data_IF_220346268350
#
_entry.id   IF_220346268350
#
_cell.length_a   1.000
_cell.length_b   1.000
_cell.length_c   1.000
_cell.angle_alpha   90.00
_cell.angle_beta   90.00
_cell.angle_gamma   90.00
#
_symmetry.space_group_name_H-M   'P 1'
#
loop_
_entity.id
_entity.type
_entity.pdbx_description
1 polymer ?
#
# COMPACT_ATOMS: atom_id res chain seq x y z
N UNK A 1 0.71 -22.93 -25.17
CA UNK A 1 1.88 -21.66 -24.14
C UNK A 1 1.39 -20.70 -23.88
N UNK A 2 0.42 -19.78 -24.91
CA UNK A 2 -0.42 -18.67 -24.48
C UNK A 2 -1.41 -18.43 -22.87
N UNK A 3 -1.22 -19.66 -22.14
CA UNK A 3 -2.44 -19.37 -21.19
C UNK A 3 -1.52 -19.60 -19.79
N UNK A 4 -0.20 -19.96 -19.73
CA UNK A 4 0.76 -19.55 -19.01
C UNK A 4 1.46 -17.97 -18.28
N UNK A 5 1.78 -17.59 -19.59
CA UNK A 5 2.21 -16.25 -19.52
C UNK A 5 0.95 -15.07 -19.12
N UNK A 6 -0.61 -15.50 -19.28
CA UNK A 6 -1.70 -14.46 -18.83
C UNK A 6 -1.83 -14.56 -17.44
N UNK A 7 -1.00 -15.95 -16.86
CA UNK A 7 -1.64 -16.36 -15.48
C UNK A 7 -0.56 -15.72 -14.28
N UNK A 8 0.69 -15.47 -14.92
CA UNK A 8 1.70 -14.77 -14.47
C UNK A 8 1.86 -13.31 -14.54
N UNK A 9 1.02 -12.49 -15.04
CA UNK A 9 0.78 -11.41 -15.44
C UNK A 9 -0.36 -10.67 -14.48
N UNK A 10 -1.43 -11.62 -14.82
CA UNK A 10 -2.73 -11.39 -13.86
C UNK A 10 -1.97 -11.49 -12.36
N UNK A 11 -1.60 -12.21 -11.61
CA UNK A 11 -0.85 -12.48 -10.17
C UNK A 11 0.29 -10.96 -9.75
N UNK A 12 0.90 -10.62 -11.03
CA UNK A 12 1.48 -9.39 -11.07
C UNK A 12 0.70 -8.56 -10.40
N UNK A 13 -0.62 -8.46 -11.27
CA UNK A 13 -1.44 -7.45 -11.50
C UNK A 13 -1.68 -6.86 -9.77
N UNK A 14 -2.63 -8.23 -9.43
CA UNK A 14 -3.12 -8.29 -7.74
C UNK A 14 -2.07 -7.94 -7.18
N UNK A 15 -1.02 -8.15 -6.78
CA UNK A 15 0.22 -7.84 -6.18
C UNK A 15 0.53 -6.53 -5.55
N UNK A 16 0.72 -5.74 -7.47
CA UNK A 16 0.58 -3.86 -7.21
C UNK A 16 -0.76 -3.64 -6.67
N UNK A 17 -1.88 -4.18 -6.92
CA UNK A 17 -2.93 -3.43 -5.87
C UNK A 17 -2.70 -3.68 -4.82
N UNK A 18 -1.97 -5.14 -4.02
CA UNK A 18 -2.19 -5.07 -2.79
C UNK A 18 -0.67 -4.36 -2.06
N UNK A 19 0.32 -4.10 -2.84
CA UNK A 19 1.35 -3.43 -2.54
C UNK A 19 0.42 -1.83 -2.36
N UNK A 20 0.20 -1.06 -3.50
CA UNK A 20 -0.15 -0.03 -3.51
C UNK A 20 -1.17 0.24 -2.09
N UNK A 21 -2.42 -0.42 -1.85
CA UNK A 21 -3.16 -0.56 -0.85
C UNK A 21 -2.16 -0.22 0.42
N UNK A 22 -1.07 -1.13 0.47
CA UNK A 22 -1.07 -1.04 1.73
C UNK A 22 0.30 -0.05 2.19
N UNK A 23 0.72 0.25 1.19
CA UNK A 23 1.47 1.78 1.03
C UNK A 23 0.65 2.87 1.78
N UNK A 24 -0.95 3.17 1.08
CA UNK A 24 -1.63 3.79 1.31
C UNK A 24 -1.97 3.58 2.92
N UNK A 25 -2.18 2.74 3.56
CA UNK A 25 -2.45 2.34 4.96
C UNK A 25 -1.14 2.95 5.83
N UNK A 26 -0.22 2.64 5.56
CA UNK A 26 0.86 2.98 6.20
C UNK A 26 1.28 4.86 6.24
N UNK A 27 1.14 5.32 4.70
CA UNK A 27 1.04 6.48 5.01
C UNK A 27 -0.08 7.86 5.40
N UNK A 28 -1.04 6.69 5.67
CA UNK A 28 -2.00 7.58 6.11
C UNK A 28 -2.46 6.59 7.03
N UNK A 29 -2.86 7.49 8.65
CA UNK A 29 -3.94 7.22 9.34
C UNK A 29 -5.64 7.33 9.29
N UNK A 30 -5.94 7.39 8.07
CA UNK A 30 -7.50 7.23 7.01
C UNK A 30 -7.82 5.89 7.69
N UNK A 31 -8.07 4.97 8.68
CA UNK A 31 -8.22 3.87 8.71
C UNK A 31 -9.80 3.56 8.69
N UNK A 32 -10.57 4.70 8.37
CA UNK A 32 -12.04 5.20 8.11
C UNK A 32 -13.13 4.50 6.61
N UNK A 33 -11.70 4.75 5.61
CA UNK A 33 -12.51 4.82 4.15
C UNK A 33 -12.32 3.29 3.52
N UNK A 34 -11.50 2.34 4.42
CA UNK A 34 -11.48 0.92 4.24
C UNK A 34 -12.75 0.10 4.22
N UNK A 35 -13.81 0.69 4.39
CA UNK A 35 -15.14 -0.33 5.25
C UNK A 35 -16.25 0.18 3.78
N UNK A 36 -15.86 1.12 3.00
CA UNK A 36 -17.14 1.41 1.95
C UNK A 36 -17.10 1.11 0.50
N UNK A 37 -15.79 -0.26 0.45
CA UNK A 37 -15.97 -0.24 -1.31
C UNK A 37 -14.16 -0.80 -1.42
N UNK A 38 -13.95 -2.07 -0.35
CA UNK A 38 -12.26 -2.71 -0.47
C UNK A 38 -11.50 -2.09 -1.20
N UNK A 39 -9.99 -3.15 -1.16
CA UNK A 39 -8.82 -2.39 -1.27
C UNK A 39 -8.97 -1.39 -3.02
N UNK A 40 -9.31 -1.50 -3.82
CA UNK A 40 -9.23 -0.80 -5.22
C UNK A 40 -9.83 0.84 -5.16
N UNK A 41 -11.59 0.17 -4.45
CA UNK A 41 -12.12 1.79 -4.05
C UNK A 41 -11.60 2.67 -3.29
N UNK A 42 -11.19 1.82 -2.44
CA UNK A 42 -10.19 2.26 -1.07
C UNK A 42 -9.03 3.73 -1.81
N UNK A 43 -7.98 2.44 -2.33
CA UNK A 43 -6.60 3.02 -2.98
C UNK A 43 -6.93 4.05 -4.10
N UNK A 44 -8.29 4.29 -4.32
CA UNK A 44 -8.39 5.80 -5.74
C UNK A 44 -9.00 6.19 -5.18
N UNK A 45 -9.93 6.04 -4.10
CA UNK A 45 -10.45 7.56 -3.03
C UNK A 45 -9.61 8.16 -2.57
N UNK A 46 -8.30 7.59 -1.81
CA UNK A 46 -7.28 7.82 -1.38
C UNK A 46 -5.91 8.72 -2.08
N UNK A 47 -6.19 8.19 -3.38
CA UNK A 47 -5.08 9.02 -3.99
C UNK A 47 -5.28 10.08 -4.95
N UNK A 48 -6.72 10.07 -5.11
CA UNK A 48 -7.48 11.29 -5.17
C UNK A 48 -7.53 12.49 -4.18
N UNK A 49 -7.46 11.98 -3.38
CA UNK A 49 -7.97 12.40 -2.06
C UNK A 49 -6.45 13.29 -1.48
N UNK A 50 -5.60 13.16 -2.49
CA UNK A 50 -3.74 13.38 -2.48
C UNK A 50 -3.58 13.70 -4.12
N UNK A 51 -4.77 14.46 -4.99
CA UNK A 51 -3.77 14.80 -5.67
C UNK A 51 -3.51 14.51 -7.12
N UNK A 52 -3.40 12.96 -6.93
CA UNK A 52 -2.74 12.18 -7.75
C UNK A 52 -3.34 12.31 -9.44
N UNK A 53 -3.23 12.81 -10.08
CA UNK A 53 -3.57 13.75 -11.31
C UNK A 53 -2.86 12.37 -12.49
N UNK A 54 -3.64 11.51 -12.36
CA UNK A 54 -3.44 10.45 -13.43
C UNK A 54 -5.06 9.45 -13.89
N UNK A 55 -5.97 10.38 -14.91
CA UNK A 55 -7.65 10.06 -15.14
C UNK A 55 -7.51 8.31 -15.87
N UNK A 56 -6.45 7.57 -16.39
CA UNK A 56 -6.03 6.67 -16.78
C UNK A 56 -6.15 5.61 -15.11
N UNK A 57 -5.23 5.85 -14.15
CA UNK A 57 -5.88 5.23 -13.27
C UNK A 57 -7.18 5.10 -12.65
N UNK A 58 -7.54 6.23 -12.47
CA UNK A 58 -9.11 5.66 -11.97
C UNK A 58 -10.18 5.03 -12.75
N UNK A 59 -10.01 5.23 -14.42
CA UNK A 59 -10.69 3.99 -15.19
C UNK A 59 -9.99 2.93 -15.00
N UNK A 60 -9.05 2.26 -14.54
CA UNK A 60 -8.92 0.97 -14.24
C UNK A 60 -10.15 0.16 -13.06
N UNK A 61 -10.17 -1.25 -13.96
CA UNK A 61 -11.63 -2.40 -13.32
C UNK A 61 -10.96 -2.24 -11.98
N UNK A 62 -12.23 -2.56 -11.08
CA UNK A 62 -11.69 -3.36 -9.32
C UNK A 62 -11.72 -4.37 -9.00
N UNK A 63 -11.66 -5.44 -10.58
CA UNK A 63 -11.59 -6.96 -10.25
C UNK A 63 -9.88 -6.62 -10.46
N UNK A 64 -9.27 -5.85 -10.12
CA UNK A 64 -7.39 -6.47 -9.95
C UNK A 64 -6.79 -6.85 -11.34
N UNK A 65 -7.69 -6.95 -12.33
CA UNK A 65 -7.23 -7.68 -13.68
C UNK A 65 -6.09 -7.00 -14.64
N UNK A 66 -6.09 -5.76 -14.51
CA UNK A 66 -5.37 -4.37 -15.65
C UNK A 66 -4.53 -3.64 -14.61
N UNK A 67 -3.80 -2.89 -15.77
CA UNK A 67 -3.31 -1.90 -14.83
C UNK A 67 -1.96 -1.83 -14.53
N UNK A 68 -0.88 -2.62 -14.76
CA UNK A 68 -0.04 -2.95 -14.35
C UNK A 68 0.97 -1.41 -14.37
N UNK A 69 0.71 -0.55 -15.09
CA UNK A 69 1.64 0.40 -15.65
C UNK A 69 1.29 1.43 -14.74
N UNK A 70 -0.03 2.14 -14.93
CA UNK A 70 -0.58 3.10 -14.16
C UNK A 70 -0.54 2.84 -12.24
N UNK A 71 -0.71 1.30 -12.10
CA UNK A 71 -0.27 1.11 -10.51
C UNK A 71 1.33 1.17 -10.37
N UNK A 72 2.17 1.17 -11.44
CA UNK A 72 4.01 1.22 -11.20
C UNK A 72 4.19 2.95 -10.96
N UNK A 73 3.74 3.50 -11.54
CA UNK A 73 3.48 4.68 -11.51
C UNK A 73 2.70 5.66 -10.61
N UNK A 74 1.49 4.87 -9.80
CA UNK A 74 1.28 5.75 -8.69
C UNK A 74 1.84 5.21 -7.40
N UNK A 75 2.44 4.22 -7.53
CA UNK A 75 3.26 3.38 -6.53
C UNK A 75 4.53 4.41 -6.12
N UNK A 76 5.29 4.54 -7.66
CA UNK A 76 6.27 5.51 -7.82
C UNK A 76 6.24 7.04 -7.55
N UNK A 77 4.92 7.18 -7.90
CA UNK A 77 4.42 8.34 -6.99
C UNK A 77 4.64 8.66 -5.82
N UNK A 78 3.41 7.46 -5.17
CA UNK A 78 3.57 8.02 -3.61
C UNK A 78 4.61 7.88 -2.75
N UNK A 79 5.91 7.15 -3.32
CA UNK A 79 7.21 6.64 -2.80
C UNK A 79 7.87 8.18 -3.15
N UNK A 80 7.35 8.84 -4.05
CA UNK A 80 8.52 9.91 -4.32
C UNK A 80 7.81 11.27 -3.91
N UNK A 81 6.19 11.59 -3.96
CA UNK A 81 5.63 13.02 -2.51
C UNK A 81 5.33 12.46 -1.27
N UNK A 82 5.57 11.30 -0.70
CA UNK A 82 6.02 10.86 0.63
C UNK A 82 6.83 10.23 1.22
N UNK A 83 7.79 11.22 2.46
CA UNK A 83 8.54 10.17 2.74
C UNK A 83 8.49 9.04 3.46
N UNK A 84 8.12 7.90 2.78
CA UNK A 84 7.68 6.54 3.24
C UNK A 84 8.47 5.74 3.25
N UNK A 85 10.16 6.29 3.25
CA UNK A 85 11.18 5.40 4.01
C UNK A 85 11.23 5.92 4.62
N UNK A 86 11.09 7.33 5.32
CA UNK A 86 11.24 7.44 6.27
C UNK A 86 10.01 7.41 7.34
N UNK A 87 8.83 7.60 7.01
CA UNK A 87 7.70 6.84 7.79
C UNK A 87 7.98 5.22 8.24
N UNK A 88 8.63 4.09 6.75
CA UNK A 88 8.66 3.19 7.01
C UNK A 88 9.65 3.07 8.49
N UNK A 89 10.96 3.49 8.21
CA UNK A 89 12.07 2.93 8.83
C UNK A 89 11.89 3.52 10.16
N UNK A 90 11.00 4.60 10.83
CA UNK A 90 10.14 5.40 11.97
C UNK A 90 9.35 3.98 12.52
N UNK A 91 8.34 3.73 11.72
CA UNK A 91 7.72 2.56 12.45
C UNK A 91 8.54 1.48 12.42
N UNK A 92 9.50 1.14 12.30
CA UNK A 92 9.93 0.03 12.21
C UNK A 92 11.09 0.23 13.50
N UNK A 93 11.59 1.17 13.57
CA UNK A 93 12.44 1.51 14.72
C UNK A 93 11.51 1.70 16.21
N UNK A 94 10.24 2.36 16.16
CA UNK A 94 9.16 2.64 17.06
C UNK A 94 9.01 0.76 17.63
N UNK A 95 8.69 0.11 16.30
CA UNK A 95 7.86 -1.34 16.84
C UNK A 95 9.27 -1.98 17.44
N UNK A 96 10.51 -1.96 17.14
CA UNK A 96 12.34 -2.25 17.72
C UNK A 96 11.99 -2.11 18.99
N UNK A 97 11.92 -0.47 19.40
CA UNK A 97 11.81 0.30 20.93
C UNK A 97 10.69 -0.60 21.78
N UNK A 98 9.56 -1.02 21.45
CA UNK A 98 8.68 -1.14 22.04
C UNK A 98 8.84 -2.82 22.09
N UNK A 99 9.70 -3.72 20.73
CA UNK A 99 9.70 -4.76 21.71
C UNK A 99 11.04 -4.55 22.56
N UNK A 100 11.94 -4.11 22.49
CA UNK A 100 13.27 -3.57 23.66
C UNK A 100 12.21 -3.41 25.16
N UNK A 101 11.47 -2.64 25.00
CA UNK A 101 11.08 -1.72 26.50
C UNK A 101 10.52 -3.15 27.29
N UNK A 102 9.43 -3.95 26.32
CA UNK A 102 8.82 -5.21 27.10
C UNK A 102 9.80 -6.43 27.08
N UNK A 103 10.96 -6.56 27.10
CA UNK A 103 12.19 -7.69 27.34
C UNK A 103 12.98 -6.81 28.83
N UNK A 104 12.84 -5.65 28.78
CA UNK A 104 13.51 -4.99 30.12
C UNK A 104 12.43 -5.07 30.98
N UNK A 105 11.23 -4.87 30.41
CA UNK A 105 9.94 -4.87 31.76
C UNK A 105 9.67 -6.64 32.71
N UNK A 106 9.85 -7.11 31.38
CA UNK A 106 10.13 -9.25 32.50
C UNK A 106 11.29 -9.41 32.73
N UNK A 107 12.69 -8.40 32.74
CA UNK A 107 13.58 -8.81 33.57
C UNK A 107 14.01 -8.11 34.70
N UNK A 108 12.86 -7.32 34.98
CA UNK A 108 12.61 -6.12 36.64
C UNK A 108 12.03 -6.70 37.04
N UNK A 109 11.31 -8.22 37.05
CA UNK A 109 10.19 -8.52 37.46
C UNK A 109 10.85 -9.95 38.41
N UNK A 110 11.82 -10.33 38.19
CA UNK A 110 12.58 -11.40 39.43
C UNK A 110 13.03 -11.09 40.64
#
# INVERSE_FOLDING_TARGET
>A
MLGYFRRRIFFGVVLLWQLLHKLIIVTEHYGHLVSVGGEVTHAKLTLAAMDYDCPEFYCLPVNMEAGSRELLLAIAWLLANKNILEILYQTKLQNFVQEMDFDFGKLTKQ
#
